data_IF_390655403095
#
_entry.id   IF_390655403095
#
_cell.length_a   1.000
_cell.length_b   1.000
_cell.length_c   1.000
_cell.angle_alpha   90.00
_cell.angle_beta   90.00
_cell.angle_gamma   90.00
#
_symmetry.space_group_name_H-M   'P 1'
#
loop_
_entity.id
_entity.type
_entity.pdbx_description
1 polymer ?
#
# COMPACT_ATOMS: atom_id res chain seq x y z
N UNK A 1 -24.51 -0.20 -64.66
CA UNK A 1 -23.66 -1.35 -63.80
C UNK A 1 -22.16 -1.04 -64.29
N UNK A 2 -21.79 -0.73 -63.13
CA UNK A 2 -19.98 -0.27 -62.75
C UNK A 2 -19.54 -1.79 -62.91
N UNK A 3 -18.38 -2.11 -63.78
CA UNK A 3 -17.36 -3.00 -64.05
C UNK A 3 -16.43 -2.81 -63.33
N UNK A 4 -16.28 -3.88 -62.08
CA UNK A 4 -15.03 -4.12 -61.10
C UNK A 4 -14.35 -4.34 -61.71
N UNK A 5 -12.57 -3.27 -61.84
CA UNK A 5 -11.51 -2.98 -61.96
C UNK A 5 -10.76 -3.70 -61.25
N UNK A 6 -9.40 -3.93 -61.40
CA UNK A 6 -8.29 -4.14 -60.59
C UNK A 6 -8.02 -2.97 -59.85
N UNK A 7 -8.24 -2.09 -60.16
CA UNK A 7 -7.44 -1.14 -59.17
C UNK A 7 -8.54 -0.49 -58.82
N UNK A 8 -9.84 -0.61 -58.89
CA UNK A 8 -11.02 -0.35 -57.96
C UNK A 8 -11.45 -1.68 -56.88
N UNK A 9 -10.71 -2.57 -56.85
CA UNK A 9 -11.01 -3.76 -56.13
C UNK A 9 -9.40 -3.08 -55.08
N UNK A 10 -8.30 -3.16 -55.59
CA UNK A 10 -7.06 -2.24 -54.82
C UNK A 10 -7.23 -1.20 -53.62
N UNK A 11 -8.16 -0.79 -54.21
CA UNK A 11 -8.57 0.81 -53.48
C UNK A 11 -9.68 0.55 -52.45
N UNK A 12 -10.23 -0.42 -52.58
CA UNK A 12 -11.61 -1.13 -51.81
C UNK A 12 -10.76 -1.57 -50.71
N UNK A 13 -9.95 -2.66 -50.85
CA UNK A 13 -9.16 -3.37 -49.83
C UNK A 13 -8.24 -3.15 -49.29
N UNK A 14 -7.69 -2.13 -50.14
CA UNK A 14 -6.10 -1.08 -49.32
C UNK A 14 -6.43 -0.09 -48.64
N UNK A 15 -8.22 0.46 -48.60
CA UNK A 15 -8.74 0.96 -47.96
C UNK A 15 -9.34 0.82 -46.48
N UNK A 16 -9.78 -0.47 -46.60
CA UNK A 16 -10.33 -0.85 -45.60
C UNK A 16 -8.92 -1.44 -44.80
N UNK A 17 -8.25 -2.03 -45.69
CA UNK A 17 -7.02 -2.69 -44.33
C UNK A 17 -6.38 -1.62 -43.59
N UNK A 18 -6.28 -0.19 -44.06
CA UNK A 18 -5.67 0.84 -43.56
C UNK A 18 -6.79 1.33 -42.39
N UNK A 19 -8.09 1.40 -42.25
CA UNK A 19 -9.40 1.67 -41.82
C UNK A 19 -9.22 0.61 -40.61
N UNK A 20 -9.03 -0.54 -40.81
CA UNK A 20 -9.25 -1.77 -39.38
C UNK A 20 -8.66 -1.15 -38.65
N UNK A 21 -7.08 -0.61 -38.31
CA UNK A 21 -7.01 -0.52 -37.04
C UNK A 21 -7.62 1.01 -36.30
N UNK A 22 -8.42 1.68 -37.34
CA UNK A 22 -8.98 2.61 -36.29
C UNK A 22 -10.30 2.38 -36.19
N UNK A 23 -10.25 1.22 -35.82
CA UNK A 23 -11.97 0.74 -35.29
C UNK A 23 -11.83 0.05 -33.84
N UNK A 24 -11.08 0.97 -33.28
CA UNK A 24 -10.86 -0.02 -31.57
C UNK A 24 -11.56 -0.03 -30.72
N UNK A 25 -13.17 0.87 -31.48
CA UNK A 25 -14.28 0.92 -30.25
C UNK A 25 -15.44 -0.10 -31.14
N UNK A 26 -15.15 -0.75 -31.76
CA UNK A 26 -15.98 -1.84 -32.23
C UNK A 26 -15.13 -3.43 -31.93
N UNK A 27 -14.34 -3.14 -31.00
CA UNK A 27 -13.41 -4.63 -30.65
C UNK A 27 -14.11 -5.10 -29.19
N UNK A 28 -14.49 -6.13 -29.36
CA UNK A 28 -15.12 -6.99 -28.40
C UNK A 28 -14.42 -6.65 -27.07
N UNK A 29 -14.97 -5.97 -25.67
CA UNK A 29 -14.99 -5.84 -24.70
C UNK A 29 -14.04 -7.24 -24.45
N UNK A 30 -12.96 -6.72 -23.72
CA UNK A 30 -12.15 -8.11 -23.01
C UNK A 30 -12.61 -8.46 -22.04
N UNK A 31 -12.50 -10.07 -21.83
CA UNK A 31 -13.30 -10.55 -20.91
C UNK A 31 -12.31 -9.95 -19.48
N UNK A 32 -12.94 -9.70 -18.42
CA UNK A 32 -12.90 -9.33 -17.01
C UNK A 32 -11.70 -10.67 -16.67
N UNK A 33 -10.39 -10.28 -16.35
CA UNK A 33 -9.36 -10.68 -16.32
C UNK A 33 -9.45 -10.10 -14.74
N UNK A 34 -9.29 -11.01 -13.74
CA UNK A 34 -9.08 -11.15 -12.74
C UNK A 34 -7.91 -10.05 -12.31
N UNK A 35 -7.92 -8.83 -11.72
CA UNK A 35 -7.62 -7.58 -11.36
C UNK A 35 -6.21 -8.15 -11.11
N UNK A 36 -5.14 -8.08 -11.40
CA UNK A 36 -4.06 -8.80 -10.38
C UNK A 36 -3.74 -8.37 -9.66
N UNK A 37 -3.13 -8.67 -8.32
CA UNK A 37 -2.79 -8.29 -7.07
C UNK A 37 -1.71 -7.26 -6.83
N UNK A 38 -1.95 -6.31 -6.53
CA UNK A 38 -1.17 -5.27 -6.87
C UNK A 38 -1.09 -5.02 -5.06
N UNK A 39 0.29 -4.74 -4.65
CA UNK A 39 0.22 -4.14 -3.07
C UNK A 39 0.58 -2.59 -3.42
N UNK A 40 0.34 -2.23 -2.50
CA UNK A 40 0.29 -0.94 -2.08
C UNK A 40 0.70 -0.27 -0.86
N UNK A 41 1.43 0.24 -0.31
CA UNK A 41 2.26 0.92 0.94
C UNK A 41 1.87 1.70 1.37
N UNK A 42 1.32 2.32 2.49
CA UNK A 42 0.71 3.65 3.31
C UNK A 42 1.87 3.94 4.09
N UNK A 43 2.62 4.71 4.23
CA UNK A 43 3.80 5.86 5.45
C UNK A 43 3.10 6.71 6.03
N UNK A 44 2.35 6.40 6.95
CA UNK A 44 2.13 7.29 8.18
C UNK A 44 2.83 7.93 9.38
N UNK A 45 3.22 9.23 8.15
CA UNK A 45 4.39 9.39 9.22
C UNK A 45 3.06 10.54 10.67
N UNK A 46 3.59 10.63 11.99
CA UNK A 46 3.19 11.39 13.11
C UNK A 46 1.69 11.85 12.74
N UNK A 47 0.89 10.66 13.44
CA UNK A 47 -0.08 10.96 13.17
C UNK A 47 -1.51 10.04 13.59
N UNK A 48 -0.93 8.92 14.00
CA UNK A 48 -1.56 7.88 14.87
C UNK A 48 -1.98 7.99 16.34
N UNK A 49 -2.96 8.11 17.00
CA UNK A 49 -3.17 7.70 18.46
C UNK A 49 -2.68 6.80 18.44
N UNK A 50 -1.00 6.37 19.63
CA UNK A 50 -1.01 5.34 19.72
C UNK A 50 -1.60 4.10 20.36
N UNK A 51 -2.24 4.56 21.21
CA UNK A 51 -2.97 4.10 22.68
C UNK A 51 -4.60 3.64 21.74
N UNK A 52 -4.70 4.25 20.89
CA UNK A 52 -6.30 3.81 19.80
C UNK A 52 -5.74 2.61 18.50
N UNK A 53 -4.10 3.04 18.37
CA UNK A 53 -3.62 2.68 16.91
C UNK A 53 -3.23 0.37 17.27
N UNK A 54 -2.03 1.04 18.44
CA UNK A 54 -1.25 -0.17 18.57
C UNK A 54 -1.92 -0.98 20.05
N UNK A 55 -2.19 -2.50 19.46
CA UNK A 55 -2.59 -3.50 20.57
C UNK A 55 -1.58 -3.75 22.04
N UNK A 56 -2.35 -3.73 22.80
CA UNK A 56 -1.92 -3.56 24.32
C UNK A 56 -1.06 -2.37 24.65
N UNK A 57 -1.23 -1.11 23.86
CA UNK A 57 -0.65 0.35 23.93
C UNK A 57 -1.86 0.99 25.17
N UNK A 58 -2.81 0.73 25.16
CA UNK A 58 -4.71 1.35 25.64
C UNK A 58 -3.83 2.09 26.77
N UNK A 59 -3.51 1.35 27.25
CA UNK A 59 -3.22 1.78 28.62
C UNK A 59 -1.49 2.76 28.94
N UNK A 60 -1.41 2.59 27.82
CA UNK A 60 0.06 3.72 28.38
C UNK A 60 -0.07 5.24 28.70
N UNK A 61 0.94 5.47 29.71
CA UNK A 61 0.94 6.99 30.46
C UNK A 61 1.16 7.73 29.17
N UNK A 62 0.14 8.84 28.73
CA UNK A 62 0.85 9.80 27.74
C UNK A 62 1.24 10.86 28.57
N UNK A 63 2.51 11.12 28.25
CA UNK A 63 3.32 12.20 28.92
C UNK A 63 2.95 13.56 28.91
N UNK A 64 2.69 14.23 30.07
CA UNK A 64 2.21 15.71 29.93
C UNK A 64 3.40 16.81 29.16
N UNK A 65 3.00 17.00 28.07
CA UNK A 65 3.98 18.46 28.13
C UNK A 65 4.90 18.49 26.74
N UNK A 66 5.89 19.18 26.45
CA UNK A 66 7.04 18.72 25.81
C UNK A 66 8.08 18.21 26.36
N UNK A 67 8.43 17.05 26.57
CA UNK A 67 8.96 15.67 26.61
C UNK A 67 10.89 16.51 26.56
N UNK A 68 11.18 17.20 25.99
CA UNK A 68 12.34 18.47 25.82
C UNK A 68 13.04 17.29 24.70
N UNK A 69 14.32 16.81 25.76
CA UNK A 69 14.99 16.13 24.74
C UNK A 69 14.99 14.35 24.88
N UNK A 70 14.21 13.92 25.48
CA UNK A 70 13.67 12.48 24.83
C UNK A 70 13.51 12.35 24.14
N UNK A 71 14.85 12.20 23.59
CA UNK A 71 15.19 10.88 22.00
C UNK A 71 14.89 9.74 22.27
N UNK A 72 13.88 8.94 23.17
CA UNK A 72 13.63 7.62 23.06
C UNK A 72 12.41 7.34 23.16
N UNK A 73 11.64 6.03 22.70
CA UNK A 73 10.75 5.59 22.57
C UNK A 73 9.99 4.92 24.31
N UNK A 74 9.02 5.61 24.50
CA UNK A 74 8.77 5.61 25.65
C UNK A 74 8.14 4.14 26.02
N UNK A 75 7.83 3.65 25.28
CA UNK A 75 6.97 2.27 25.24
C UNK A 75 7.97 0.89 25.48
N UNK A 76 7.70 0.21 26.58
CA UNK A 76 8.44 -1.17 25.53
C UNK A 76 8.32 -1.74 24.38
N UNK A 77 9.01 -1.82 23.62
CA UNK A 77 8.58 -3.11 22.87
C UNK A 77 8.88 -4.14 23.22
N UNK A 78 7.96 -5.80 22.85
CA UNK A 78 7.87 -6.85 23.06
C UNK A 78 9.18 -6.98 21.84
N UNK A 79 10.56 -7.09 22.62
CA UNK A 79 11.98 -7.96 21.84
C UNK A 79 11.59 -9.40 20.85
N UNK A 80 10.43 -9.76 21.72
CA UNK A 80 9.76 -11.64 20.84
C UNK A 80 8.85 -11.07 19.96
N UNK A 81 8.85 -12.07 18.89
CA UNK A 81 8.25 -11.86 17.79
C UNK A 81 7.27 -12.54 17.98
N UNK A 82 6.09 -12.47 17.94
CA UNK A 82 4.76 -12.92 18.69
C UNK A 82 3.59 -13.02 17.24
N UNK A 83 3.22 -13.93 17.21
CA UNK A 83 1.67 -14.19 16.17
C UNK A 83 0.73 -14.19 17.04
N UNK A 84 -0.36 -13.34 17.18
CA UNK A 84 -1.94 -13.84 17.82
C UNK A 84 -3.18 -13.45 16.57
N UNK A 85 -4.29 -14.14 16.77
CA UNK A 85 -4.77 -13.77 16.10
C UNK A 85 -5.60 -11.94 16.04
N UNK A 86 -6.52 -11.48 15.38
CA UNK A 86 -6.55 -10.22 15.58
C UNK A 86 -8.36 -10.09 16.46
N UNK A 87 -8.38 -11.00 17.18
CA UNK A 87 -9.63 -10.90 18.20
C UNK A 87 -10.40 -9.52 18.35
N UNK A 88 -9.74 -8.52 18.60
CA UNK A 88 -10.18 -7.61 19.25
C UNK A 88 -9.84 -6.37 18.43
N UNK A 89 -10.38 -5.21 17.89
CA UNK A 89 -10.01 -4.40 16.92
C UNK A 89 -9.59 -2.99 17.71
N UNK A 90 -8.39 -2.62 17.96
CA UNK A 90 -8.96 -0.92 18.84
C UNK A 90 -9.21 -0.41 18.49
N UNK A 91 -8.93 0.94 19.01
CA UNK A 91 -10.55 1.70 18.39
C UNK A 91 -10.34 2.58 17.47
N UNK A 92 -8.60 2.93 17.29
CA UNK A 92 -9.00 3.57 16.02
C UNK A 92 -8.89 2.61 14.29
N UNK A 93 -8.64 0.86 14.78
CA UNK A 93 -9.18 0.42 13.49
C UNK A 93 -10.73 -0.33 13.61
N UNK A 94 -11.14 -0.19 14.78
CA UNK A 94 -13.13 -0.34 14.72
C UNK A 94 -13.73 -0.40 13.21
N UNK A 95 -13.32 1.09 12.41
CA UNK A 95 -14.21 0.73 10.91
C UNK A 95 -13.66 0.11 10.17
N UNK A 96 -12.70 -0.79 10.61
CA UNK A 96 -12.66 -1.97 9.40
C UNK A 96 -13.13 -3.39 10.25
N UNK A 97 -13.84 -3.38 10.74
CA UNK A 97 -14.40 -4.79 11.44
C UNK A 97 -14.86 -5.67 10.32
N UNK A 98 -15.87 -5.14 9.49
CA UNK A 98 -16.20 -5.73 8.32
C UNK A 98 -14.88 -6.73 7.28
N UNK A 99 -13.84 -6.04 7.50
CA UNK A 99 -12.37 -6.46 7.20
C UNK A 99 -11.39 -7.01 8.01
N UNK A 100 -11.96 -7.39 9.17
CA UNK A 100 -11.13 -8.12 10.13
C UNK A 100 -10.67 -9.67 9.59
N UNK A 101 -11.28 -10.33 8.59
CA UNK A 101 -10.75 -11.66 8.42
C UNK A 101 -9.93 -11.32 7.17
N UNK A 102 -10.07 -10.49 6.61
CA UNK A 102 -9.02 -9.64 5.18
C UNK A 102 -7.81 -9.40 5.55
N UNK A 103 -7.82 -8.57 6.97
CA UNK A 103 -6.47 -7.68 7.15
C UNK A 103 -5.78 -8.97 7.81
N UNK A 104 -3.90 -8.73 7.82
CA UNK A 104 -3.08 -8.93 8.99
C UNK A 104 -2.48 -7.66 9.47
N UNK A 105 -2.38 -7.60 10.23
CA UNK A 105 -1.75 -6.15 11.12
C UNK A 105 -0.41 -7.05 11.69
N UNK A 106 1.05 -6.53 11.26
CA UNK A 106 2.27 -6.53 11.31
C UNK A 106 2.64 -5.56 12.28
N UNK A 107 2.97 -5.46 13.49
CA UNK A 107 3.92 -4.92 14.00
C UNK A 107 5.00 -4.90 14.61
N UNK A 108 6.21 -3.79 14.98
CA UNK A 108 7.67 -4.66 15.43
C UNK A 108 8.05 -4.54 13.82
N UNK A 109 7.85 -3.66 13.19
CA UNK A 109 8.33 -3.97 12.01
C UNK A 109 9.34 -1.96 11.27
N UNK A 110 9.12 -1.51 12.50
CA UNK A 110 9.68 -0.27 12.92
C UNK A 110 11.01 -0.41 13.12
N UNK A 111 12.09 0.65 13.05
CA UNK A 111 13.62 0.41 12.70
C UNK A 111 13.56 1.03 14.69
N UNK A 112 14.91 0.67 15.41
CA UNK A 112 15.49 1.50 16.60
C UNK A 112 15.27 2.68 16.40
N UNK A 113 15.22 3.78 17.14
CA UNK A 113 15.44 5.12 16.96
C UNK A 113 16.97 4.88 17.32
N UNK A 114 17.73 5.95 15.69
CA UNK A 114 19.25 5.51 15.89
C UNK A 114 19.67 7.31 15.95
N UNK A 115 20.56 7.66 17.38
CA UNK A 115 20.69 8.78 18.36
C UNK A 115 21.44 9.74 16.67
N UNK A 116 21.10 11.09 16.71
CA UNK A 116 21.44 11.79 15.40
C UNK A 116 20.57 11.51 13.68
N UNK A 117 19.55 10.88 14.18
CA UNK A 117 18.59 10.50 12.66
C UNK A 117 17.34 11.23 12.56
N UNK A 118 16.71 11.83 12.28
CA UNK A 118 15.51 12.29 11.71
C UNK A 118 14.52 10.86 12.12
N UNK A 119 13.53 11.55 12.55
CA UNK A 119 12.56 10.52 12.60
C UNK A 119 11.53 10.16 11.84
N UNK A 120 11.74 10.82 10.73
CA UNK A 120 11.10 10.43 9.13
C UNK A 120 12.43 9.25 8.78
N UNK A 121 13.63 8.98 8.70
CA UNK A 121 14.38 8.23 8.64
C UNK A 121 14.31 6.61 9.18
N UNK A 122 13.25 6.65 9.64
CA UNK A 122 12.53 5.53 10.21
C UNK A 122 11.46 4.49 10.52
N UNK A 123 10.74 5.10 8.97
CA UNK A 123 9.74 4.52 8.66
C UNK A 123 9.74 3.09 7.97
N UNK A 124 8.28 3.03 8.22
CA UNK A 124 8.06 1.27 7.32
C UNK A 124 8.81 1.41 6.19
N UNK A 125 9.19 2.54 5.10
CA UNK A 125 9.26 2.64 3.57
C UNK A 125 10.89 1.85 3.58
N UNK A 126 11.89 1.66 5.00
CA UNK A 126 12.61 1.22 4.59
C UNK A 126 13.04 -0.26 5.23
N UNK A 127 11.76 -0.66 5.08
CA UNK A 127 11.66 -2.25 5.19
C UNK A 127 11.82 -2.68 3.98
N UNK A 128 11.22 -2.34 2.85
CA UNK A 128 11.69 -2.74 1.46
C UNK A 128 13.19 -2.25 0.73
N UNK A 129 13.52 -1.07 1.06
CA UNK A 129 14.93 -1.09 0.76
C UNK A 129 16.07 -1.88 0.57
N UNK A 130 15.49 -3.07 1.98
CA UNK A 130 17.15 -3.93 2.32
C UNK A 130 17.73 -3.62 3.18
N UNK A 131 17.96 -2.19 4.01
CA UNK A 131 18.84 -1.29 4.25
C UNK A 131 18.31 -2.13 5.83
N UNK A 132 19.71 -2.40 6.44
CA UNK A 132 19.68 -3.42 7.49
C UNK A 132 19.01 -2.64 8.42
N UNK A 133 18.64 -2.97 9.48
CA UNK A 133 18.23 -2.42 10.60
C UNK A 133 18.87 -1.24 11.62
N UNK A 134 20.14 -1.51 11.15
CA UNK A 134 21.51 -0.38 11.85
C UNK A 134 22.54 0.30 11.35
N UNK A 135 21.99 0.07 9.87
CA UNK A 135 22.60 0.64 8.93
C UNK A 135 22.29 2.23 7.95
N UNK A 136 22.66 3.33 8.58
CA UNK A 136 22.85 4.42 8.01
C UNK A 136 22.36 4.83 6.91
#
# INVERSE_FOLDING_TARGET
MMRTTRRRFLRGVGGTALGLPWLEGVAKARAVVTSPLRMVQFYVPIGVVRRGFFPGESDHIIPKGNLGNVMKSLGEQDPNQSVKPLDVLTPTMQPLESLKNQISLITGMDRQFQNGTDVHAQCASCYLSSAKPFEV
#
